data_IF_103641756815
#
_entry.id   IF_103641756815
#
_cell.length_a   1.000
_cell.length_b   1.000
_cell.length_c   1.000
_cell.angle_alpha   90.00
_cell.angle_beta   90.00
_cell.angle_gamma   90.00
#
_symmetry.space_group_name_H-M   'P 1'
#
loop_
_entity.id
_entity.type
_entity.pdbx_description
1 polymer ?
#
# COMPACT_ATOMS: atom_id res chain seq x y z
N UNK A 1 -65.15 -74.67 -12.39
CA UNK A 1 -65.14 -74.76 -10.87
C UNK A 1 -63.23 -74.22 -10.66
N UNK A 2 -62.77 -72.55 -10.61
CA UNK A 2 -63.13 -71.80 -10.45
C UNK A 2 -61.51 -71.59 -9.08
N UNK A 3 -61.23 -70.38 -9.03
CA UNK A 3 -60.05 -70.32 -8.31
C UNK A 3 -58.99 -71.12 -8.19
N UNK A 4 -58.02 -70.28 -7.92
CA UNK A 4 -57.55 -69.39 -7.22
C UNK A 4 -56.07 -69.32 -6.95
N UNK A 5 -54.98 -68.19 -6.76
CA UNK A 5 -53.88 -67.93 -6.06
C UNK A 5 -52.91 -68.71 -6.28
N UNK A 6 -51.26 -67.79 -6.37
CA UNK A 6 -50.82 -66.62 -5.76
C UNK A 6 -49.54 -67.16 -5.77
N UNK A 7 -48.98 -65.87 -6.97
CA UNK A 7 -47.64 -65.36 -5.91
C UNK A 7 -46.47 -65.94 -6.30
N UNK A 8 -45.35 -65.68 -6.52
CA UNK A 8 -44.28 -64.71 -6.53
C UNK A 8 -43.16 -64.51 -7.36
N UNK A 9 -42.52 -63.15 -7.53
CA UNK A 9 -41.19 -62.69 -7.81
C UNK A 9 -40.83 -63.31 -8.62
N UNK A 10 -39.80 -63.31 -9.75
CA UNK A 10 -39.07 -61.55 -10.15
C UNK A 10 -38.04 -61.65 -9.93
N UNK A 11 -36.82 -62.06 -11.33
CA UNK A 11 -35.65 -61.02 -11.45
C UNK A 11 -35.15 -62.02 -12.48
N UNK A 12 -34.80 -61.76 -13.72
CA UNK A 12 -34.71 -60.13 -14.56
C UNK A 12 -34.15 -60.69 -15.96
N UNK A 13 -33.93 -59.47 -16.96
CA UNK A 13 -33.23 -59.76 -17.85
C UNK A 13 -32.56 -58.72 -18.27
N UNK A 14 -30.96 -59.12 -17.96
CA UNK A 14 -29.74 -59.08 -18.92
C UNK A 14 -29.41 -59.49 -19.87
N UNK A 15 -29.66 -58.61 -21.15
CA UNK A 15 -29.47 -58.75 -22.14
C UNK A 15 -29.83 -57.62 -23.47
N UNK A 16 -29.35 -56.24 -23.32
CA UNK A 16 -29.02 -54.98 -24.54
C UNK A 16 -28.03 -54.45 -24.43
N UNK A 17 -26.86 -54.87 -25.29
CA UNK A 17 -25.64 -54.40 -25.75
C UNK A 17 -25.84 -53.14 -26.64
N UNK A 18 -25.56 -51.60 -26.37
CA UNK A 18 -26.28 -50.53 -27.27
C UNK A 18 -25.13 -50.56 -28.15
N UNK A 19 -25.67 -50.68 -29.68
CA UNK A 19 -24.99 -50.24 -30.71
C UNK A 19 -23.73 -48.89 -30.75
N UNK A 20 -23.17 -49.18 -31.71
CA UNK A 20 -22.42 -48.19 -32.29
C UNK A 20 -22.98 -46.65 -32.89
N UNK A 21 -22.15 -45.40 -32.04
CA UNK A 21 -23.50 -44.08 -32.01
C UNK A 21 -23.58 -43.72 -33.80
N UNK A 22 -25.22 -43.30 -33.71
CA UNK A 22 -25.34 -42.54 -35.28
C UNK A 22 -24.98 -40.92 -35.44
N UNK A 23 -24.08 -40.96 -36.31
CA UNK A 23 -23.26 -39.39 -37.00
C UNK A 23 -24.41 -38.71 -36.71
N UNK A 24 -24.38 -37.75 -35.69
CA UNK A 24 -25.51 -36.36 -35.46
C UNK A 24 -24.57 -35.33 -35.81
N UNK A 25 -24.40 -34.73 -37.20
CA UNK A 25 -23.98 -33.46 -36.99
C UNK A 25 -24.55 -32.41 -36.27
N UNK A 26 -23.37 -32.05 -35.49
CA UNK A 26 -23.78 -30.93 -34.12
C UNK A 26 -23.98 -29.58 -35.23
N UNK A 27 -25.06 -28.44 -34.88
CA UNK A 27 -24.63 -27.45 -35.36
C UNK A 27 -24.17 -26.35 -34.51
N UNK A 28 -23.33 -26.05 -35.86
CA UNK A 28 -22.75 -24.88 -35.64
C UNK A 28 -22.86 -23.27 -34.89
N UNK A 29 -22.12 -23.52 -33.41
CA UNK A 29 -22.97 -22.69 -31.91
C UNK A 29 -21.69 -21.69 -32.05
N UNK A 30 -21.26 -21.44 -32.82
CA UNK A 30 -19.84 -20.02 -32.13
C UNK A 30 -19.71 -19.23 -33.56
N UNK A 31 -20.23 -17.73 -33.37
CA UNK A 31 -19.81 -16.89 -34.40
C UNK A 31 -18.25 -16.32 -34.13
N UNK A 32 -17.71 -15.77 -34.97
CA UNK A 32 -16.48 -15.39 -35.05
C UNK A 32 -16.13 -14.72 -33.71
N UNK A 33 -15.11 -15.09 -33.05
CA UNK A 33 -14.64 -14.93 -31.68
C UNK A 33 -13.94 -13.10 -32.90
N UNK A 34 -14.16 -12.15 -31.55
CA UNK A 34 -13.30 -10.67 -32.22
C UNK A 34 -12.01 -10.96 -31.46
N UNK A 35 -10.80 -11.15 -31.92
CA UNK A 35 -9.68 -11.41 -31.32
C UNK A 35 -9.01 -10.39 -30.48
N UNK A 36 -9.59 -8.97 -30.93
CA UNK A 36 -9.26 -7.78 -29.88
C UNK A 36 -9.94 -7.92 -28.53
N UNK A 37 -10.78 -8.58 -28.12
CA UNK A 37 -11.65 -8.58 -27.21
C UNK A 37 -10.61 -9.88 -25.87
N UNK A 38 -9.96 -10.91 -26.65
CA UNK A 38 -9.07 -11.97 -25.93
C UNK A 38 -7.62 -11.28 -25.72
N UNK A 39 -7.20 -10.92 -26.88
CA UNK A 39 -6.13 -9.59 -26.30
C UNK A 39 -5.61 -8.86 -25.22
N UNK A 40 -6.84 -7.81 -24.71
CA UNK A 40 -6.72 -7.19 -23.90
C UNK A 40 -7.35 -8.11 -22.74
N UNK A 41 -7.95 -9.16 -22.28
CA UNK A 41 -7.87 -10.16 -21.28
C UNK A 41 -6.59 -10.71 -21.05
N UNK A 42 -6.17 -11.33 -22.45
CA UNK A 42 -4.40 -12.00 -21.82
C UNK A 42 -3.70 -10.67 -21.23
N UNK A 43 -3.61 -9.46 -21.45
CA UNK A 43 -2.93 -8.15 -21.29
C UNK A 43 -3.15 -7.65 -20.09
N UNK A 44 -4.74 -7.64 -19.54
CA UNK A 44 -4.58 -7.43 -17.97
C UNK A 44 -4.62 -8.74 -17.32
N UNK A 45 -4.16 -10.28 -17.46
CA UNK A 45 -4.11 -11.09 -17.11
C UNK A 45 -2.49 -10.88 -16.88
N UNK A 46 -1.86 -10.16 -17.28
CA UNK A 46 0.07 -10.27 -17.75
C UNK A 46 0.35 -9.09 -16.44
N UNK A 47 -0.46 -8.12 -16.58
CA UNK A 47 -0.23 -7.42 -15.73
C UNK A 47 -0.66 -7.45 -14.35
N UNK A 48 -1.84 -8.27 -14.19
CA UNK A 48 -2.41 -8.75 -12.68
C UNK A 48 -1.36 -9.91 -12.19
N UNK A 49 -0.59 -10.74 -13.19
CA UNK A 49 0.19 -11.62 -13.23
C UNK A 49 1.49 -11.07 -12.16
N UNK A 50 2.13 -10.33 -13.06
CA UNK A 50 3.61 -9.57 -12.92
C UNK A 50 2.94 -8.65 -11.42
N UNK A 51 1.82 -8.00 -10.99
CA UNK A 51 1.32 -7.47 -9.75
C UNK A 51 1.40 -8.69 -8.59
N UNK A 52 0.55 -9.87 -9.21
CA UNK A 52 0.69 -11.08 -7.98
C UNK A 52 2.28 -11.72 -8.17
N UNK A 53 2.68 -11.84 -9.42
CA UNK A 53 4.01 -12.41 -9.18
C UNK A 53 5.13 -11.55 -8.34
N UNK A 54 5.15 -10.11 -8.43
CA UNK A 54 6.09 -9.15 -7.67
C UNK A 54 5.53 -9.25 -5.82
N UNK A 55 4.24 -9.33 -5.66
CA UNK A 55 3.81 -9.45 -4.54
C UNK A 55 3.85 -11.09 -4.29
N UNK A 56 3.91 -11.95 -4.47
CA UNK A 56 4.47 -13.44 -4.37
C UNK A 56 6.18 -13.25 -4.32
N UNK A 57 6.74 -13.05 -4.94
CA UNK A 57 8.09 -12.97 -4.66
C UNK A 57 8.40 -12.42 -3.70
N UNK A 58 8.65 -11.10 -3.17
CA UNK A 58 8.05 -10.86 -1.63
C UNK A 58 7.77 -11.80 -1.01
N UNK A 59 7.22 -12.76 -1.13
CA UNK A 59 6.74 -13.72 -0.22
C UNK A 59 7.65 -14.91 -0.02
N UNK A 60 8.36 -15.22 -0.76
CA UNK A 60 9.68 -16.37 -0.94
C UNK A 60 10.57 -15.76 -0.20
N UNK A 61 11.05 -14.77 -0.71
CA UNK A 61 12.46 -14.03 -0.40
C UNK A 61 12.30 -13.30 1.41
N UNK A 62 11.00 -12.87 1.60
CA UNK A 62 10.77 -13.15 3.41
C UNK A 62 9.62 -13.47 3.88
N UNK A 63 9.89 -14.86 4.25
CA UNK A 63 9.30 -15.60 5.45
C UNK A 63 8.25 -14.91 6.10
N UNK A 64 6.55 -14.87 5.68
CA UNK A 64 5.69 -14.55 7.08
C UNK A 64 5.89 -14.87 8.28
N UNK A 65 6.28 -13.77 9.32
CA UNK A 65 6.00 -14.54 10.32
C UNK A 65 4.79 -15.62 10.94
N UNK A 66 4.78 -16.27 11.36
CA UNK A 66 3.95 -17.51 11.73
C UNK A 66 2.52 -16.45 12.34
N UNK A 67 1.64 -16.15 11.51
CA UNK A 67 0.15 -16.10 12.26
C UNK A 67 -0.15 -16.47 13.41
N UNK A 68 0.57 -15.76 14.51
CA UNK A 68 0.44 -16.22 16.14
C UNK A 68 -1.00 -15.19 16.69
N UNK A 69 -1.87 -15.54 16.62
CA UNK A 69 -3.20 -14.54 17.43
C UNK A 69 -3.58 -13.09 16.48
N UNK A 70 -4.70 -12.55 17.37
CA UNK A 70 -5.53 -11.78 16.63
C UNK A 70 -4.17 -10.38 16.37
N UNK A 71 -4.18 -10.00 15.26
CA UNK A 71 -3.36 -9.11 14.88
C UNK A 71 -3.57 -7.29 15.61
N UNK A 72 -2.91 -6.69 15.89
CA UNK A 72 -3.44 -5.44 16.20
C UNK A 72 -3.24 -4.50 14.80
N UNK A 73 -4.38 -3.94 13.97
CA UNK A 73 -3.80 -3.10 13.19
C UNK A 73 -3.43 -1.82 13.36
N UNK A 74 -2.48 -1.34 12.38
CA UNK A 74 -1.65 -0.16 12.75
C UNK A 74 -1.84 0.56 12.80
N UNK A 75 -2.44 1.56 13.19
CA UNK A 75 -3.47 3.33 12.54
C UNK A 75 -2.49 3.97 12.20
N UNK A 76 -3.41 5.18 11.36
CA UNK A 76 -2.55 5.68 10.41
C UNK A 76 -2.32 7.37 11.87
N UNK A 77 -0.94 7.21 11.64
CA UNK A 77 -0.18 8.36 12.50
C UNK A 77 0.12 9.36 12.29
N UNK A 78 0.19 10.01 10.21
CA UNK A 78 0.28 10.82 9.89
C UNK A 78 -0.09 12.50 10.25
N UNK A 79 0.86 13.56 10.48
CA UNK A 79 0.29 14.74 10.69
C UNK A 79 -0.20 14.82 12.12
N UNK A 80 -0.21 14.01 12.94
CA UNK A 80 -0.31 13.63 14.61
C UNK A 80 1.19 14.24 15.02
N UNK A 81 1.22 14.58 16.03
CA UNK A 81 2.40 14.67 17.11
C UNK A 81 3.34 13.66 17.24
N UNK A 82 4.21 13.53 17.54
CA UNK A 82 5.28 12.54 18.11
C UNK A 82 4.64 11.93 19.64
N UNK A 83 4.03 12.95 20.17
CA UNK A 83 3.07 12.50 21.96
C UNK A 83 2.22 11.94 21.60
N UNK A 84 1.42 12.33 20.13
CA UNK A 84 -0.13 11.92 20.12
C UNK A 84 -0.01 10.50 19.57
N UNK A 85 0.93 10.34 18.80
CA UNK A 85 1.04 8.77 17.90
C UNK A 85 1.45 7.95 18.86
N UNK A 86 2.73 8.15 19.92
CA UNK A 86 2.71 7.65 21.42
C UNK A 86 1.77 7.15 21.95
N UNK A 87 0.66 7.89 22.12
CA UNK A 87 -0.11 7.77 23.07
C UNK A 87 -1.30 6.54 22.53
N UNK A 88 -1.87 6.56 20.69
CA UNK A 88 -2.42 5.77 19.91
C UNK A 88 -1.72 4.60 19.82
N UNK A 89 -0.40 4.23 19.90
CA UNK A 89 0.19 3.19 19.81
C UNK A 89 0.24 2.41 20.84
N UNK A 90 0.06 2.82 21.93
CA UNK A 90 0.13 2.33 23.13
C UNK A 90 -1.17 2.02 23.54
N UNK A 91 -2.77 2.69 23.48
CA UNK A 91 -3.63 2.22 23.18
C UNK A 91 -3.75 1.18 23.04
N UNK A 92 -3.56 0.85 21.16
CA UNK A 92 -3.43 -0.42 20.93
C UNK A 92 -2.53 -1.74 21.29
N UNK A 93 -1.74 -1.52 22.04
CA UNK A 93 -0.84 -2.69 22.39
C UNK A 93 0.30 -2.26 21.26
N UNK A 94 0.72 -1.48 21.24
CA UNK A 94 1.84 -1.42 20.03
C UNK A 94 3.06 -0.56 20.37
N UNK A 95 4.55 -0.74 20.19
CA UNK A 95 5.39 0.21 20.32
C UNK A 95 5.67 1.45 19.67
N UNK A 96 6.60 2.14 20.35
CA UNK A 96 7.07 3.53 18.96
C UNK A 96 8.60 2.77 18.84
N UNK A 97 8.76 2.72 17.43
CA UNK A 97 10.11 2.14 17.13
C UNK A 97 11.06 3.82 17.08
N UNK A 98 11.47 3.47 15.98
CA UNK A 98 12.41 4.13 15.50
C UNK A 98 12.01 5.43 14.97
N UNK A 99 12.42 6.77 15.60
CA UNK A 99 11.92 8.03 15.03
C UNK A 99 12.64 8.31 14.38
N UNK A 100 12.66 9.08 12.72
CA UNK A 100 13.41 9.45 11.80
C UNK A 100 13.59 10.77 11.63
N UNK A 101 14.01 11.44 11.60
CA UNK A 101 14.40 13.14 11.36
C UNK A 101 14.00 13.25 9.93
N UNK A 102 12.76 14.25 9.08
CA UNK A 102 12.83 14.35 7.81
C UNK A 102 12.68 16.02 7.90
N UNK A 103 13.98 16.41 7.03
CA UNK A 103 14.35 17.63 6.72
C UNK A 103 12.52 17.88 6.14
N UNK A 104 11.77 19.13 6.19
CA UNK A 104 10.51 19.64 5.64
C UNK A 104 10.40 21.18 5.80
N UNK A 105 10.30 21.55 4.75
CA UNK A 105 9.88 22.85 4.60
C UNK A 105 8.42 23.37 4.65
N UNK A 106 7.35 22.45 4.63
CA UNK A 106 6.32 22.68 4.04
C UNK A 106 5.73 21.90 5.69
N UNK A 107 6.11 21.31 6.54
CA UNK A 107 5.77 20.99 7.65
C UNK A 107 6.11 21.33 8.94
N UNK A 108 5.15 21.94 9.87
CA UNK A 108 5.79 22.04 11.36
C UNK A 108 6.96 21.12 12.24
N UNK A 109 7.91 21.52 12.58
CA UNK A 109 8.68 20.49 13.07
C UNK A 109 8.08 19.79 14.26
N UNK A 110 8.67 18.17 14.20
CA UNK A 110 7.36 17.66 15.52
C UNK A 110 6.44 16.90 15.06
N UNK A 111 6.16 16.83 13.72
CA UNK A 111 4.51 16.45 13.42
C UNK A 111 5.06 15.21 12.42
N UNK A 112 4.14 13.78 12.47
CA UNK A 112 4.73 12.60 11.81
C UNK A 112 4.44 12.99 9.77
N UNK A 113 5.53 13.03 9.02
CA UNK A 113 5.55 12.92 7.71
C UNK A 113 5.43 11.36 7.06
N UNK A 114 5.96 10.36 8.03
CA UNK A 114 5.79 8.95 7.41
C UNK A 114 5.82 7.81 8.60
N UNK A 115 5.84 6.70 8.53
CA UNK A 115 5.49 5.47 9.42
C UNK A 115 5.78 4.38 8.30
N UNK A 116 6.46 3.51 9.39
CA UNK A 116 6.56 2.08 8.64
C UNK A 116 5.96 1.17 9.76
N UNK A 117 5.18 0.71 9.74
CA UNK A 117 4.61 -0.05 8.74
C UNK A 117 3.65 0.60 8.35
N UNK A 118 2.51 0.41 7.02
CA UNK A 118 1.87 0.97 6.51
C UNK A 118 0.46 0.72 7.06
N UNK A 119 -0.04 1.85 7.46
CA UNK A 119 -1.15 1.89 8.48
C UNK A 119 -2.67 0.73 7.45
N UNK A 120 -3.32 -0.16 8.35
CA UNK A 120 -4.11 -1.15 8.35
C UNK A 120 -3.08 -2.30 8.36
N UNK A 121 -1.62 -2.25 8.42
CA UNK A 121 -0.96 -3.90 8.26
C UNK A 121 -1.23 -4.47 10.23
N UNK A 122 -1.50 -5.31 9.80
CA UNK A 122 -1.52 -6.14 10.84
C UNK A 122 0.01 -6.59 11.74
N UNK A 123 -0.01 -6.22 13.00
CA UNK A 123 1.36 -6.31 13.94
C UNK A 123 1.16 -7.28 14.82
N UNK A 124 1.96 -7.92 15.20
CA UNK A 124 1.74 -9.01 16.72
C UNK A 124 1.55 -7.91 17.90
N UNK A 125 0.57 -7.85 18.87
CA UNK A 125 0.61 -7.03 20.04
C UNK A 125 2.30 -6.58 20.50
N UNK A 126 2.53 -5.74 21.03
CA UNK A 126 3.88 -5.51 21.48
C UNK A 126 4.40 -5.26 20.13
N UNK A 127 4.64 -5.37 19.08
CA UNK A 127 5.19 -4.93 18.02
C UNK A 127 5.66 -3.09 17.36
N UNK A 128 6.78 -3.24 17.30
CA UNK A 128 7.17 -1.57 17.50
C UNK A 128 6.88 -0.88 15.94
N UNK A 129 6.22 0.69 15.55
CA UNK A 129 6.21 1.33 14.69
C UNK A 129 7.12 2.62 14.38
N UNK A 130 7.95 2.18 13.71
CA UNK A 130 8.86 3.28 13.11
C UNK A 130 7.88 4.35 12.56
N UNK A 131 8.92 5.46 12.92
CA UNK A 131 8.11 6.80 12.28
C UNK A 131 9.00 8.21 11.37
N UNK A 132 8.90 8.77 10.97
CA UNK A 132 9.85 9.74 10.33
C UNK A 132 9.16 10.58 10.89
N UNK A 133 9.51 12.40 11.54
CA UNK A 133 8.97 13.15 11.61
C UNK A 133 9.63 14.45 11.01
N UNK A 134 8.88 15.75 11.06
CA UNK A 134 9.14 16.71 10.54
C UNK A 134 10.38 16.97 11.72
N UNK A 135 11.76 17.62 10.87
CA UNK A 135 12.55 18.44 11.25
C UNK A 135 12.56 19.99 11.23
N UNK A 136 11.11 20.60 10.52
CA UNK A 136 11.22 21.60 10.31
C UNK A 136 11.97 22.26 9.14
N UNK A 137 12.33 23.31 9.10
CA UNK A 137 12.93 24.47 7.63
C UNK A 137 14.10 24.08 8.23
N UNK A 138 15.01 24.02 6.98
CA UNK A 138 16.35 23.86 7.31
C UNK A 138 16.87 25.27 7.88
N UNK A 139 17.56 25.06 8.81
CA UNK A 139 18.38 26.11 9.43
C UNK A 139 19.58 27.28 9.07
N UNK A 140 19.04 28.14 7.94
CA UNK A 140 20.37 28.52 7.76
C UNK A 140 21.34 29.66 8.33
N UNK A 141 22.42 29.55 8.81
CA UNK A 141 22.83 30.62 9.39
C UNK A 141 23.46 31.91 8.61
N UNK A 142 23.44 33.12 9.11
CA UNK A 142 23.08 34.20 8.37
C UNK A 142 24.42 34.89 8.90
N UNK A 143 25.50 35.29 8.21
CA UNK A 143 26.74 35.44 8.63
C UNK A 143 26.97 36.83 8.80
N UNK A 144 28.07 37.26 9.13
CA UNK A 144 27.72 38.79 10.16
C UNK A 144 28.07 40.00 8.49
N UNK A 145 27.21 40.75 8.24
CA UNK A 145 26.99 41.52 7.19
C UNK A 145 27.65 42.91 7.36
N UNK A 146 28.05 43.27 9.18
CA UNK A 146 28.38 44.59 9.07
C UNK A 146 29.75 44.85 8.43
N UNK A 147 29.43 46.12 8.13
CA UNK A 147 31.08 46.43 7.19
C UNK A 147 30.66 45.89 6.31
N UNK A 148 29.99 45.63 5.38
CA UNK A 148 29.75 44.83 4.38
C UNK A 148 29.22 45.76 3.20
N UNK A 149 29.38 46.15 1.71
CA UNK A 149 28.64 47.00 0.82
C UNK A 149 27.51 46.05 0.56
N UNK A 150 26.17 46.93 0.65
CA UNK A 150 25.03 46.12 0.37
C UNK A 150 24.99 45.27 -0.51
N UNK A 151 25.53 45.47 -2.11
CA UNK A 151 25.91 44.66 -3.46
C UNK A 151 26.71 43.33 -2.64
N UNK A 152 27.49 43.17 -2.31
CA UNK A 152 28.57 42.26 -0.98
C UNK A 152 27.67 41.51 -0.56
N UNK A 153 26.97 41.88 0.67
CA UNK A 153 25.95 41.44 1.24
C UNK A 153 25.09 41.01 0.66
N UNK A 154 24.24 41.33 -0.19
CA UNK A 154 23.25 40.62 -0.96
C UNK A 154 23.56 39.50 -1.33
N UNK A 155 24.95 39.97 -2.79
CA UNK A 155 25.83 38.38 -2.98
C UNK A 155 26.02 37.43 -2.08
N UNK A 156 26.42 37.53 -1.34
CA UNK A 156 26.40 36.69 -0.06
C UNK A 156 25.52 35.56 0.22
N UNK A 157 24.53 36.29 1.00
CA UNK A 157 22.84 35.74 1.54
C UNK A 157 22.42 35.06 0.41
N UNK A 158 22.52 35.18 -1.22
CA UNK A 158 21.52 34.65 -2.16
C UNK A 158 22.50 33.30 -2.50
N UNK A 159 23.98 33.68 -2.30
CA UNK A 159 24.75 32.50 -2.24
C UNK A 159 24.25 31.17 -1.74
N UNK A 160 23.84 31.85 -0.22
CA UNK A 160 23.62 30.81 0.87
C UNK A 160 21.91 30.26 0.73
N UNK A 161 21.36 30.61 -0.41
CA UNK A 161 19.75 30.35 -0.73
C UNK A 161 18.58 31.17 -0.22
N UNK A 162 19.31 32.70 0.47
CA UNK A 162 18.51 33.11 0.72
C UNK A 162 17.85 34.58 0.00
N UNK A 163 16.36 34.40 0.02
CA UNK A 163 15.54 35.51 -0.70
C UNK A 163 15.53 37.19 0.09
N UNK A 164 16.06 37.68 -0.80
CA UNK A 164 16.70 39.21 0.17
C UNK A 164 16.17 40.46 -0.73
N UNK A 165 15.02 41.06 0.16
CA UNK A 165 14.62 42.36 0.30
C UNK A 165 15.10 43.18 0.82
N UNK A 166 15.64 44.67 0.56
CA UNK A 166 16.45 45.78 0.88
C UNK A 166 15.61 47.06 1.47
N UNK A 167 15.72 47.28 2.74
CA UNK A 167 15.12 48.27 2.93
C UNK A 167 16.09 49.26 3.55
N UNK A 168 15.86 50.93 3.24
CA UNK A 168 16.55 51.93 3.57
C UNK A 168 16.36 52.69 4.70
N UNK A 169 16.06 52.75 5.63
CA UNK A 169 15.94 54.12 6.16
C UNK A 169 16.39 54.99 6.25
N UNK A 170 16.42 56.13 5.90
CA UNK A 170 16.96 57.48 5.94
C UNK A 170 17.01 57.53 7.61
N UNK A 171 17.78 57.76 8.43
CA UNK A 171 17.95 58.56 9.48
C UNK A 171 18.64 59.89 9.70
N UNK A 172 17.43 60.66 9.49
CA UNK A 172 18.03 62.17 10.06
C UNK A 172 18.31 62.50 10.85
N UNK A 173 19.48 63.19 11.00
CA UNK A 173 20.35 63.67 12.14
C UNK A 173 19.27 64.53 12.64
N UNK A 174 18.88 64.22 14.45
CA UNK A 174 18.61 65.53 15.07
C UNK A 174 19.97 66.37 15.01
#
# INVERSE_FOLDING_TARGET
MLGDSLKRRRSGPSSSEPGPPRDRKLPKLLGPFSLTRWGMLAAIIGVVSFGVGYLLSTLVLFPRPETAGAGVPVPELYDQTLSDAEATLRELGLELGDVRELTSATTDSGRVLAQDPVPGQQLLPGASVAVGVSAGAPELRVPPLAGLGQATARDLLETLGFDVAVQQTRSAAF
#
